data_IF_246473645785
#
_entry.id   IF_246473645785
#
_cell.length_a   1.000
_cell.length_b   1.000
_cell.length_c   1.000
_cell.angle_alpha   90.00
_cell.angle_beta   90.00
_cell.angle_gamma   90.00
#
_symmetry.space_group_name_H-M   'P 1'
#
loop_
_entity.id
_entity.type
_entity.pdbx_description
1 polymer ?
#
# COMPACT_ATOMS: atom_id res chain seq x y z
N UNK A 1 -51.02 -28.75 2.81
CA UNK A 1 -49.51 -29.15 2.32
C UNK A 1 -48.51 -27.71 2.79
N UNK A 2 -48.19 -27.26 4.12
CA UNK A 2 -48.12 -26.18 4.84
C UNK A 2 -46.24 -26.34 4.58
N UNK A 3 -45.71 -25.43 3.47
CA UNK A 3 -44.47 -25.20 3.38
C UNK A 3 -43.53 -24.66 4.60
N UNK A 4 -42.71 -25.34 4.80
CA UNK A 4 -41.88 -24.96 6.55
C UNK A 4 -40.66 -24.72 5.84
N UNK A 5 -40.86 -23.28 5.94
CA UNK A 5 -39.83 -22.32 5.59
C UNK A 5 -38.80 -22.78 6.45
N UNK A 6 -37.67 -23.68 6.79
CA UNK A 6 -36.46 -24.09 7.72
C UNK A 6 -35.41 -22.57 7.36
N UNK A 7 -35.54 -21.82 8.30
CA UNK A 7 -34.90 -20.70 8.37
C UNK A 7 -33.18 -21.34 8.80
N UNK A 8 -32.90 -21.81 7.70
CA UNK A 8 -31.70 -21.98 8.03
C UNK A 8 -30.41 -21.02 8.62
N UNK A 9 -30.20 -21.58 9.97
CA UNK A 9 -29.07 -21.24 11.06
C UNK A 9 -27.75 -20.76 10.48
N UNK A 10 -27.26 -19.15 10.70
CA UNK A 10 -25.91 -18.76 10.02
C UNK A 10 -25.03 -18.70 11.53
N UNK A 11 -23.38 -19.08 11.01
CA UNK A 11 -22.55 -19.22 12.15
C UNK A 11 -22.64 -16.98 12.12
N UNK A 12 -22.67 -16.99 13.03
CA UNK A 12 -21.80 -15.58 14.14
C UNK A 12 -20.85 -14.63 13.70
N UNK A 13 -19.96 -15.85 13.43
CA UNK A 13 -18.63 -15.47 12.71
C UNK A 13 -18.61 -15.44 11.65
N UNK A 14 -18.53 -16.37 10.79
CA UNK A 14 -18.18 -16.64 9.69
C UNK A 14 -19.35 -16.96 8.36
N UNK A 15 -20.56 -16.46 9.04
CA UNK A 15 -21.56 -16.58 7.40
C UNK A 15 -22.11 -17.77 7.03
N UNK A 16 -21.21 -18.90 7.36
CA UNK A 16 -21.88 -19.92 6.71
C UNK A 16 -23.11 -20.92 7.32
N UNK A 17 -23.46 -21.76 6.49
CA UNK A 17 -25.07 -21.89 7.01
C UNK A 17 -24.57 -23.24 7.98
N UNK A 18 -25.20 -23.24 9.05
CA UNK A 18 -25.05 -24.21 10.67
C UNK A 18 -25.44 -25.09 9.86
N UNK A 19 -25.09 -26.58 10.62
CA UNK A 19 -25.56 -27.98 10.22
C UNK A 19 -26.54 -28.35 11.55
N UNK A 20 -27.95 -28.92 11.21
CA UNK A 20 -28.86 -29.22 12.40
C UNK A 20 -28.36 -29.26 13.55
N UNK A 21 -27.28 -30.04 14.06
CA UNK A 21 -25.90 -30.15 15.26
C UNK A 21 -24.90 -29.31 14.98
N UNK A 22 -25.24 -28.13 15.31
CA UNK A 22 -24.38 -27.10 15.58
C UNK A 22 -24.18 -26.68 16.25
N UNK A 23 -23.06 -25.90 16.93
CA UNK A 23 -21.99 -25.32 18.21
C UNK A 23 -23.13 -23.89 18.69
N UNK A 24 -23.29 -23.87 19.57
CA UNK A 24 -24.12 -22.79 20.49
C UNK A 24 -23.41 -22.14 21.92
N UNK A 25 -22.38 -20.87 21.33
CA UNK A 25 -21.76 -20.46 22.59
C UNK A 25 -22.15 -19.09 23.11
N UNK A 26 -22.11 -18.48 24.27
CA UNK A 26 -22.77 -16.86 24.61
C UNK A 26 -23.86 -16.77 23.80
N UNK A 27 -24.99 -17.61 23.58
CA UNK A 27 -25.80 -17.64 22.67
C UNK A 27 -25.84 -17.35 21.41
N UNK A 28 -24.73 -17.36 20.83
CA UNK A 28 -24.62 -17.46 19.11
C UNK A 28 -23.79 -18.53 18.50
N UNK A 29 -24.29 -19.23 17.34
CA UNK A 29 -24.59 -20.20 16.67
C UNK A 29 -23.35 -19.79 15.74
N UNK A 30 -22.23 -21.10 16.06
CA UNK A 30 -21.42 -21.47 15.30
C UNK A 30 -20.84 -22.63 14.01
N UNK A 31 -20.49 -22.68 12.98
CA UNK A 31 -20.44 -23.54 11.94
C UNK A 31 -19.75 -24.54 12.55
N UNK A 32 -18.62 -24.23 12.97
CA UNK A 32 -17.36 -25.40 13.44
C UNK A 32 -16.46 -24.85 15.05
N UNK A 33 -16.00 -25.58 15.48
CA UNK A 33 -15.39 -25.40 16.54
C UNK A 33 -14.21 -23.78 16.26
N UNK A 34 -13.74 -24.31 15.07
CA UNK A 34 -12.59 -23.14 14.50
C UNK A 34 -13.27 -21.90 14.68
N UNK A 35 -14.71 -21.88 14.47
CA UNK A 35 -15.30 -20.38 14.43
C UNK A 35 -15.57 -19.55 16.14
N UNK A 36 -16.18 -21.20 16.66
CA UNK A 36 -16.19 -20.82 18.54
C UNK A 36 -14.87 -20.11 18.81
N UNK A 37 -13.43 -20.96 18.63
CA UNK A 37 -12.32 -20.89 19.45
C UNK A 37 -12.00 -19.46 18.90
N UNK A 38 -12.08 -18.35 17.76
CA UNK A 38 -11.59 -17.26 17.33
C UNK A 38 -12.81 -16.28 18.04
N UNK A 39 -13.63 -16.84 18.02
CA UNK A 39 -14.61 -15.79 18.85
C UNK A 39 -14.81 -15.37 20.41
N UNK A 40 -14.05 -17.06 21.26
CA UNK A 40 -13.32 -16.74 22.33
C UNK A 40 -12.13 -16.08 22.56
N UNK A 41 -11.69 -16.23 21.59
CA UNK A 41 -10.29 -15.62 21.67
C UNK A 41 -10.26 -13.97 21.44
N UNK A 42 -10.82 -13.28 20.65
CA UNK A 42 -11.70 -12.12 20.22
C UNK A 42 -12.17 -11.44 21.57
N UNK A 43 -13.47 -12.27 22.06
CA UNK A 43 -13.98 -12.01 23.35
C UNK A 43 -12.94 -11.50 24.61
N UNK A 44 -12.28 -12.33 24.50
CA UNK A 44 -11.04 -12.42 25.89
C UNK A 44 -9.81 -11.09 25.73
N UNK A 45 -10.29 -11.09 24.30
CA UNK A 45 -9.33 -10.20 23.63
C UNK A 45 -9.39 -8.12 23.78
N UNK A 46 -10.55 -8.45 24.30
CA UNK A 46 -11.35 -7.42 24.03
C UNK A 46 -11.94 -6.99 22.64
N UNK A 47 -11.87 -7.31 21.70
CA UNK A 47 -11.73 -7.42 20.41
C UNK A 47 -12.93 -7.64 19.64
N UNK A 48 -13.93 -7.29 20.31
CA UNK A 48 -15.72 -7.65 19.86
C UNK A 48 -15.68 -6.56 19.04
N UNK A 49 -15.63 -4.96 18.85
CA UNK A 49 -15.84 -4.52 17.83
C UNK A 49 -15.91 -4.79 16.03
N UNK A 50 -14.45 -5.91 16.13
CA UNK A 50 -14.62 -6.57 15.54
C UNK A 50 -15.74 -7.14 14.11
N UNK A 51 -16.97 -7.56 15.01
CA UNK A 51 -18.31 -7.96 15.05
C UNK A 51 -19.01 -6.67 14.93
N UNK A 52 -18.97 -5.66 15.29
CA UNK A 52 -19.47 -4.44 15.35
C UNK A 52 -19.41 -3.42 13.80
N UNK A 53 -18.33 -3.73 13.60
CA UNK A 53 -17.58 -2.71 12.40
C UNK A 53 -18.25 -3.62 10.84
N UNK A 54 -18.01 -4.84 10.83
CA UNK A 54 -19.03 -5.55 9.81
C UNK A 54 -19.94 -6.89 10.48
N UNK A 55 -20.69 -7.16 9.71
CA UNK A 55 -21.46 -8.77 9.93
C UNK A 55 -21.07 -9.70 9.14
N UNK A 56 -20.64 -11.02 9.82
CA UNK A 56 -20.41 -12.15 9.66
C UNK A 56 -18.43 -11.75 8.88
N UNK A 57 -17.70 -11.45 9.59
CA UNK A 57 -16.25 -10.89 8.61
C UNK A 57 -15.31 -12.66 8.45
N UNK A 58 -15.38 -13.31 9.81
CA UNK A 58 -14.95 -14.04 9.64
C UNK A 58 -14.63 -15.22 8.50
N UNK A 59 -13.31 -15.79 8.44
CA UNK A 59 -13.43 -16.67 7.25
C UNK A 59 -12.96 -18.23 8.18
N UNK A 60 -13.92 -19.09 7.39
CA UNK A 60 -13.81 -20.46 8.25
C UNK A 60 -12.39 -20.86 7.59
N UNK A 61 -11.98 -21.87 8.93
CA UNK A 61 -10.95 -22.78 8.73
C UNK A 61 -10.93 -23.87 7.98
N UNK A 62 -10.05 -24.14 7.05
CA UNK A 62 -10.35 -25.48 6.29
C UNK A 62 -8.43 -26.30 6.97
N UNK A 63 -9.33 -27.38 7.67
CA UNK A 63 -8.24 -27.62 9.24
C UNK A 63 -7.34 -29.06 8.24
N UNK A 64 -6.60 -29.01 7.63
CA UNK A 64 -5.59 -30.11 7.21
C UNK A 64 -4.65 -30.29 6.21
N UNK A 65 -4.78 -28.93 5.43
CA UNK A 65 -3.28 -28.78 4.57
C UNK A 65 -2.98 -28.03 5.12
N UNK A 66 -3.15 -26.74 6.03
CA UNK A 66 -2.50 -25.78 6.36
C UNK A 66 -1.35 -26.02 7.41
N UNK A 67 -1.70 -26.79 7.91
CA UNK A 67 -0.65 -27.13 9.26
C UNK A 67 0.73 -27.87 8.78
N UNK A 68 0.18 -28.79 7.61
CA UNK A 68 1.68 -29.25 7.29
C UNK A 68 2.84 -28.64 7.05
N UNK A 69 2.38 -27.24 6.89
CA UNK A 69 2.89 -26.47 6.04
C UNK A 69 3.88 -24.92 6.76
N UNK A 70 3.49 -25.40 8.18
CA UNK A 70 4.01 -24.64 9.26
C UNK A 70 5.56 -24.83 9.29
N UNK A 71 6.28 -25.97 9.17
CA UNK A 71 7.23 -26.25 9.22
C UNK A 71 8.40 -25.48 8.38
N UNK A 72 7.90 -24.92 6.96
CA UNK A 72 8.20 -24.32 5.90
C UNK A 72 8.65 -22.99 6.91
N UNK A 73 8.01 -22.64 7.45
CA UNK A 73 8.59 -20.64 7.92
C UNK A 73 9.74 -21.31 8.92
N UNK A 74 10.09 -22.18 9.69
CA UNK A 74 11.07 -22.32 10.29
C UNK A 74 12.51 -22.36 9.24
N UNK A 75 12.57 -22.79 8.27
CA UNK A 75 13.13 -22.88 7.28
C UNK A 75 13.98 -21.26 6.62
N UNK A 76 15.72 -21.38 7.30
CA UNK A 76 16.21 -20.41 7.05
C UNK A 76 16.01 -19.78 5.89
N UNK A 77 15.88 -20.40 4.33
CA UNK A 77 15.88 -19.53 2.61
C UNK A 77 13.93 -19.06 3.09
N UNK A 78 13.18 -19.43 4.00
CA UNK A 78 11.78 -18.89 4.17
C UNK A 78 11.71 -17.31 4.95
N UNK A 79 12.23 -17.46 6.27
CA UNK A 79 12.59 -16.22 6.80
C UNK A 79 13.45 -15.33 6.21
N UNK A 80 14.33 -15.59 5.44
CA UNK A 80 14.79 -14.26 5.02
C UNK A 80 14.48 -13.58 3.68
N UNK A 81 13.38 -14.36 3.23
CA UNK A 81 11.91 -13.63 2.44
C UNK A 81 11.19 -13.31 2.86
N UNK A 82 10.70 -13.20 4.32
CA UNK A 82 10.03 -12.63 4.72
C UNK A 82 10.08 -11.60 5.96
N UNK A 83 11.53 -11.66 6.78
CA UNK A 83 12.03 -10.71 7.44
C UNK A 83 12.85 -9.82 6.55
N UNK A 84 12.38 -8.55 6.83
CA UNK A 84 12.42 -7.11 6.55
C UNK A 84 14.00 -6.90 7.29
N UNK A 85 14.23 -7.02 8.59
CA UNK A 85 15.08 -6.59 9.35
C UNK A 85 14.99 -7.20 11.24
N UNK A 86 16.15 -7.29 11.69
CA UNK A 86 16.39 -8.36 13.03
C UNK A 86 17.38 -7.98 13.69
N UNK A 87 17.05 -6.95 14.66
CA UNK A 87 18.30 -6.86 15.50
C UNK A 87 17.94 -6.39 16.80
N UNK A 88 19.00 -6.43 18.00
CA UNK A 88 18.38 -6.50 19.23
C UNK A 88 17.11 -7.23 19.71
N UNK A 89 17.32 -8.91 19.53
CA UNK A 89 15.89 -9.55 19.71
C UNK A 89 14.65 -8.73 19.11
N UNK A 90 14.41 -7.76 18.44
CA UNK A 90 13.30 -7.70 17.47
C UNK A 90 13.44 -7.40 16.25
N UNK A 91 12.42 -7.75 15.73
CA UNK A 91 11.88 -8.37 14.45
C UNK A 91 11.16 -8.25 13.53
N UNK A 92 11.13 -7.69 12.55
CA UNK A 92 10.43 -7.03 11.85
C UNK A 92 10.18 -8.13 10.29
N UNK A 93 8.73 -8.62 10.08
CA UNK A 93 8.38 -9.13 9.41
C UNK A 93 7.01 -8.67 8.24
N UNK A 94 7.19 -9.52 6.67
CA UNK A 94 6.06 -8.81 6.37
C UNK A 94 5.37 -9.64 5.58
N UNK A 95 4.12 -9.96 5.69
CA UNK A 95 3.56 -10.96 5.37
C UNK A 95 2.53 -10.61 4.35
N UNK A 96 1.59 -11.67 3.25
CA UNK A 96 0.96 -11.13 1.96
C UNK A 96 -0.39 -12.42 2.73
N UNK A 97 -1.47 -11.57 2.64
CA UNK A 97 -3.03 -12.23 3.74
C UNK A 97 -3.87 -11.68 2.40
N UNK A 98 -4.23 -12.26 1.64
CA UNK A 98 -5.21 -12.85 0.73
C UNK A 98 -6.18 -11.89 1.07
N UNK A 99 -6.37 -12.65 2.02
CA UNK A 99 -8.24 -13.11 2.92
C UNK A 99 -8.71 -11.41 3.18
N UNK A 100 -7.97 -10.46 3.71
CA UNK A 100 -8.28 -9.25 3.70
C UNK A 100 -9.09 -8.70 3.06
N UNK A 101 -10.54 -8.63 3.50
CA UNK A 101 -11.66 -8.13 2.18
C UNK A 101 -12.63 -6.88 3.05
N UNK A 102 -12.53 -7.22 4.23
CA UNK A 102 -12.94 -5.76 4.85
C UNK A 102 -12.65 -4.64 5.79
N UNK A 103 -13.38 -4.15 6.27
CA UNK A 103 -12.58 -3.17 7.98
C UNK A 103 -12.40 -4.00 8.83
N UNK A 104 -13.15 -4.35 9.23
CA UNK A 104 -12.99 -5.63 10.37
C UNK A 104 -11.73 -6.29 10.48
N UNK A 105 -11.75 -6.83 9.29
CA UNK A 105 -9.77 -7.50 8.89
C UNK A 105 -8.97 -6.82 9.44
N UNK A 106 -8.80 -5.52 8.71
CA UNK A 106 -7.88 -4.62 8.83
C UNK A 106 -7.80 -3.90 10.78
N UNK A 107 -8.90 -3.42 11.28
CA UNK A 107 -8.84 -3.26 12.80
C UNK A 107 -8.43 -4.51 13.40
N UNK A 108 -8.47 -6.07 12.99
CA UNK A 108 -8.29 -6.98 13.99
C UNK A 108 -6.48 -7.10 13.83
N UNK A 109 -6.32 -6.82 12.60
CA UNK A 109 -5.23 -7.34 11.95
C UNK A 109 -3.95 -6.18 12.45
N UNK A 110 -4.73 -4.92 12.80
CA UNK A 110 -3.92 -3.74 13.57
C UNK A 110 -3.61 -3.57 15.05
N UNK A 111 -4.43 -4.48 15.33
CA UNK A 111 -4.67 -5.05 17.03
C UNK A 111 -4.23 -5.93 17.61
N UNK A 112 -3.15 -6.96 16.81
CA UNK A 112 -2.73 -7.93 17.33
C UNK A 112 -2.39 -7.90 18.53
N UNK A 113 -1.40 -7.07 18.71
CA UNK A 113 -0.70 -6.96 20.07
C UNK A 113 -1.96 -6.87 21.76
N UNK A 114 -2.90 -6.92 20.86
CA UNK A 114 -4.20 -7.36 22.44
C UNK A 114 -4.44 -9.07 22.33
N UNK A 115 -4.00 -9.57 21.35
CA UNK A 115 -3.71 -11.06 21.62
C UNK A 115 -2.38 -11.37 21.65
N UNK A 116 -1.51 -10.99 21.37
CA UNK A 116 -0.35 -11.65 21.59
C UNK A 116 0.86 -10.70 21.87
N UNK A 117 1.21 -10.09 23.56
CA UNK A 117 2.17 -9.34 23.84
C UNK A 117 3.27 -9.15 23.26
N UNK A 118 3.85 -10.33 22.77
CA UNK A 118 5.18 -10.22 22.16
C UNK A 118 5.01 -9.17 20.60
N UNK A 119 3.70 -9.16 20.10
CA UNK A 119 4.00 -8.10 18.88
C UNK A 119 3.61 -6.03 19.63
N UNK A 120 4.89 -5.72 18.64
CA UNK A 120 5.36 -4.46 19.50
C UNK A 120 4.08 -3.51 18.34
N UNK A 121 4.36 -3.65 17.39
CA UNK A 121 3.34 -3.12 16.02
C UNK A 121 2.70 -3.68 15.30
N UNK A 122 2.10 -3.89 14.66
CA UNK A 122 1.31 -3.91 13.11
C UNK A 122 0.96 -2.93 12.53
N UNK A 123 0.98 -2.93 11.27
CA UNK A 123 0.31 -2.28 10.21
C UNK A 123 -0.48 -3.26 8.73
N UNK A 124 -0.91 -2.64 8.61
CA UNK A 124 -1.92 -3.18 7.21
C UNK A 124 -1.91 -2.04 5.60
N UNK A 125 -1.29 -2.92 4.85
CA UNK A 125 -1.79 -1.98 3.76
C UNK A 125 -2.79 -2.77 2.99
N UNK A 126 -3.95 -2.31 2.66
CA UNK A 126 -5.18 -3.10 2.26
C UNK A 126 -4.70 -3.04 0.72
N UNK A 127 -4.48 -2.33 0.03
CA UNK A 127 -3.95 -2.04 -1.34
C UNK A 127 -3.28 -3.51 -1.56
N UNK A 128 -2.15 -3.25 -1.17
CA UNK A 128 -1.35 -4.81 -1.73
C UNK A 128 -1.56 -5.85 -0.73
N UNK A 129 -2.64 -6.00 0.17
CA UNK A 129 -2.80 -7.45 1.14
C UNK A 129 -1.80 -7.79 1.38
N UNK A 130 -0.77 -6.77 2.25
CA UNK A 130 0.29 -6.86 2.99
C UNK A 130 0.10 -6.66 4.73
N UNK A 131 0.84 -7.03 5.03
CA UNK A 131 0.95 -6.85 6.88
C UNK A 131 2.46 -7.08 7.30
N UNK A 132 2.43 -6.08 7.91
CA UNK A 132 3.97 -5.70 8.54
C UNK A 132 3.81 -5.79 9.81
N UNK A 133 4.51 -6.90 10.72
CA UNK A 133 4.75 -6.95 12.27
C UNK A 133 5.93 -6.70 12.35
N UNK A 134 6.01 -6.00 13.69
CA UNK A 134 7.39 -5.82 14.18
C UNK A 134 7.25 -6.42 15.79
N UNK A 135 7.96 -7.65 15.82
CA UNK A 135 7.91 -8.42 17.43
C UNK A 135 9.02 -8.60 17.90
N UNK A 136 9.05 -9.18 19.29
CA UNK A 136 9.87 -9.40 20.09
C UNK A 136 10.36 -11.34 19.74
N UNK A 137 10.94 -11.20 18.91
CA UNK A 137 11.26 -13.28 17.82
C UNK A 137 11.36 -14.22 19.36
N UNK A 138 12.69 -13.58 20.34
CA UNK A 138 12.89 -14.50 21.43
C UNK A 138 11.64 -14.89 22.50
N UNK A 139 10.93 -14.36 22.14
CA UNK A 139 9.23 -14.44 23.32
C UNK A 139 7.94 -15.20 22.17
N UNK A 140 8.19 -14.81 20.54
CA UNK A 140 7.41 -15.16 19.87
C UNK A 140 8.27 -15.34 18.39
N UNK A 141 8.74 -16.84 18.19
CA UNK A 141 9.50 -17.09 16.86
C UNK A 141 8.34 -17.03 15.90
N UNK A 142 9.19 -16.66 14.64
CA UNK A 142 8.20 -17.00 13.51
C UNK A 142 7.35 -18.07 13.32
N UNK A 143 7.69 -19.05 13.17
CA UNK A 143 6.33 -19.91 12.99
C UNK A 143 5.53 -20.00 14.33
N UNK A 144 5.27 -19.69 15.24
CA UNK A 144 4.65 -19.15 16.46
C UNK A 144 3.20 -18.18 15.78
N UNK A 145 4.26 -16.77 15.58
CA UNK A 145 3.48 -15.87 14.92
C UNK A 145 2.51 -16.30 13.43
N UNK A 146 3.20 -17.30 12.69
CA UNK A 146 2.58 -17.66 11.47
C UNK A 146 1.02 -18.37 11.78
N UNK A 147 1.29 -19.34 13.05
CA UNK A 147 0.19 -20.17 14.06
C UNK A 147 -0.93 -19.27 14.05
N UNK A 148 -0.47 -17.93 14.92
CA UNK A 148 -1.30 -17.22 15.57
C UNK A 148 -2.00 -16.35 14.83
N UNK A 149 -1.71 -16.18 13.10
CA UNK A 149 -2.14 -15.81 12.32
C UNK A 149 -3.09 -16.76 11.30
N UNK A 150 -2.91 -17.53 11.09
CA UNK A 150 -3.91 -18.84 10.97
C UNK A 150 -4.85 -19.37 11.80
N UNK A 151 -4.95 -19.35 13.08
CA UNK A 151 -5.73 -19.67 14.02
C UNK A 151 -6.61 -18.23 13.96
N UNK A 152 -6.63 -17.05 13.57
CA UNK A 152 -7.22 -16.17 13.41
C UNK A 152 -8.09 -15.74 11.89
N UNK A 153 -7.61 -16.91 11.02
CA UNK A 153 -8.21 -16.98 9.79
C UNK A 153 -7.34 -16.27 8.55
N UNK A 154 -6.46 -15.46 9.11
CA UNK A 154 -5.17 -14.62 8.03
C UNK A 154 -4.02 -15.32 8.42
N UNK A 155 -4.22 -16.90 7.66
CA UNK A 155 -2.95 -17.58 7.52
C UNK A 155 -2.01 -16.75 6.28
N UNK A 156 -0.25 -16.53 6.67
CA UNK A 156 0.25 -15.93 4.98
C UNK A 156 0.32 -17.22 4.11
N UNK A 157 0.10 -16.42 2.95
CA UNK A 157 0.58 -17.35 1.45
C UNK A 157 1.89 -17.47 1.38
N UNK A 158 2.71 -18.49 1.50
CA UNK A 158 3.94 -18.71 1.06
C UNK A 158 3.73 -18.90 -0.72
N UNK A 159 4.24 -17.51 -1.48
CA UNK A 159 4.11 -17.39 -2.50
C UNK A 159 5.28 -18.62 -3.08
N UNK A 160 4.83 -19.86 -3.37
CA UNK A 160 6.23 -20.77 -4.29
C UNK A 160 5.95 -20.24 -5.68
N UNK A 161 7.13 -19.44 -5.59
CA UNK A 161 7.26 -19.05 -7.06
C UNK A 161 6.58 -17.92 -7.10
N UNK A 162 7.96 -17.30 -8.37
CA UNK A 162 7.84 -15.73 -8.78
C UNK A 162 7.06 -14.57 -7.91
N UNK A 163 8.41 -14.58 -6.75
CA UNK A 163 8.69 -12.82 -6.05
C UNK A 163 10.18 -12.92 -6.45
N UNK A 164 10.56 -13.60 -6.86
CA UNK A 164 12.27 -12.93 -7.45
C UNK A 164 11.99 -11.69 -8.16
N UNK A 165 11.46 -10.51 -7.18
CA UNK A 165 11.69 -9.05 -8.16
C UNK A 165 10.86 -7.97 -7.41
N UNK A 166 10.30 -7.96 -5.63
CA UNK A 166 10.22 -6.72 -5.59
C UNK A 166 11.24 -6.49 -4.52
N UNK A 167 12.14 -7.33 -4.26
CA UNK A 167 13.65 -6.86 -3.50
C UNK A 167 13.86 -5.69 -5.24
N UNK A 168 13.98 -4.37 -4.43
CA UNK A 168 14.30 -3.10 -5.50
C UNK A 168 14.98 -3.34 -7.10
N UNK A 169 13.77 -3.83 -7.80
CA UNK A 169 13.51 -3.12 -8.89
C UNK A 169 12.43 -2.16 -9.27
N UNK A 170 13.42 -1.03 -8.93
CA UNK A 170 13.23 0.36 -9.34
C UNK A 170 12.37 -0.10 -10.56
N UNK A 171 10.94 0.70 -10.39
CA UNK A 171 10.20 0.19 -11.48
C UNK A 171 10.26 0.83 -12.86
N UNK A 172 10.59 0.36 -13.82
CA UNK A 172 10.80 0.31 -15.25
C UNK A 172 10.56 2.05 -15.66
N UNK A 173 9.10 2.03 -15.27
CA UNK A 173 8.91 3.82 -15.47
C UNK A 173 9.85 4.13 -14.37
N UNK A 174 10.11 4.43 -13.88
CA UNK A 174 11.25 5.48 -12.96
C UNK A 174 12.37 5.77 -13.87
N UNK A 175 13.03 4.49 -14.37
CA UNK A 175 13.95 4.64 -15.37
C UNK A 175 13.89 5.97 -16.69
N UNK A 176 12.50 5.54 -17.56
CA UNK A 176 11.80 6.11 -18.42
C UNK A 176 11.52 7.30 -17.66
N UNK A 177 11.25 7.91 -16.94
CA UNK A 177 11.16 9.41 -16.17
C UNK A 177 12.27 9.51 -16.33
N UNK A 178 13.34 9.35 -15.54
CA UNK A 178 14.99 9.83 -15.70
C UNK A 178 15.58 10.09 -16.62
N UNK A 179 15.30 9.01 -17.48
CA UNK A 179 16.11 9.01 -19.38
C UNK A 179 15.17 10.43 -20.00
N UNK A 180 13.58 10.68 -20.14
CA UNK A 180 13.05 11.43 -20.00
C UNK A 180 13.20 12.93 -19.85
N UNK A 181 13.60 13.08 -18.26
CA UNK A 181 13.81 14.38 -17.58
C UNK A 181 15.13 14.38 -17.97
N UNK A 182 15.89 13.66 -17.88
CA UNK A 182 17.71 14.19 -18.34
C UNK A 182 17.84 14.96 -20.37
N UNK A 183 16.46 13.96 -20.74
CA UNK A 183 16.50 14.71 -21.97
C UNK A 183 16.29 15.78 -22.37
N UNK A 184 14.73 15.91 -21.15
CA UNK A 184 14.43 17.22 -21.75
C UNK A 184 15.05 18.42 -20.86
N UNK A 185 16.24 18.20 -19.21
CA UNK A 185 16.34 19.11 -19.09
C UNK A 185 17.79 19.33 -19.90
N UNK A 186 18.08 18.21 -20.70
CA UNK A 186 19.40 18.84 -20.97
C UNK A 186 19.58 19.82 -22.84
N UNK A 187 18.28 19.24 -23.41
CA UNK A 187 17.87 20.10 -24.64
C UNK A 187 17.49 21.49 -23.98
N UNK A 188 16.38 21.57 -22.91
CA UNK A 188 16.30 22.85 -22.59
C UNK A 188 17.31 24.09 -22.12
N UNK A 189 18.34 23.45 -21.60
CA UNK A 189 19.30 24.08 -21.02
C UNK A 189 20.01 24.43 -21.84
N UNK A 190 20.51 23.78 -23.47
CA UNK A 190 20.89 23.88 -24.53
C UNK A 190 20.53 24.91 -25.56
N UNK A 191 18.51 25.28 -25.57
CA UNK A 191 18.05 26.56 -25.95
C UNK A 191 18.51 27.39 -25.25
N UNK A 192 18.16 27.54 -23.90
CA UNK A 192 18.86 28.62 -22.92
C UNK A 192 20.04 29.30 -23.03
N UNK A 193 20.77 28.37 -23.44
CA UNK A 193 22.21 28.62 -23.52
C UNK A 193 23.01 29.99 -24.23
N UNK A 194 21.94 29.95 -25.87
CA UNK A 194 22.52 31.64 -26.37
C UNK A 194 22.19 32.74 -25.65
N UNK A 195 21.23 32.69 -24.82
CA UNK A 195 20.74 33.64 -24.38
C UNK A 195 21.58 34.33 -22.95
N UNK A 196 22.53 33.27 -22.35
CA UNK A 196 23.73 33.55 -21.68
C UNK A 196 24.91 34.15 -21.68
N UNK A 197 24.86 34.09 -23.41
CA UNK A 197 26.34 34.46 -24.01
C UNK A 197 26.18 35.65 -24.40
N UNK A 198 24.77 35.83 -24.71
CA UNK A 198 24.67 37.61 -25.14
C UNK A 198 24.92 38.05 -26.78
N UNK A 199 24.18 36.49 -27.04
CA UNK A 199 24.69 36.13 -28.52
C UNK A 199 23.23 37.55 -29.27
N UNK A 200 23.90 38.84 -29.22
CA UNK A 200 22.72 40.08 -29.80
C UNK A 200 22.57 39.97 -31.59
N UNK A 201 23.04 38.69 -31.75
CA UNK A 201 23.03 38.78 -33.63
C UNK A 201 21.54 38.10 -34.61
N UNK A 202 20.62 37.69 -33.89
CA UNK A 202 19.39 36.92 -34.51
C UNK A 202 18.17 36.67 -34.06
N UNK A 203 17.60 37.99 -33.44
CA UNK A 203 16.43 37.98 -32.68
C UNK A 203 15.56 36.88 -32.98
N UNK A 204 15.29 36.31 -34.34
CA UNK A 204 14.58 35.48 -35.01
C UNK A 204 14.67 34.36 -34.52
N UNK A 205 16.25 33.75 -34.40
CA UNK A 205 16.94 32.15 -33.90
C UNK A 205 16.24 32.40 -32.08
N UNK A 206 16.59 33.91 -31.65
CA UNK A 206 16.33 33.54 -30.12
C UNK A 206 14.28 33.21 -29.73
N UNK A 207 13.63 33.40 -30.68
CA UNK A 207 11.94 33.67 -30.39
C UNK A 207 11.78 32.33 -31.09
N UNK A 208 12.78 31.25 -31.70
CA UNK A 208 12.94 29.91 -32.17
C UNK A 208 12.96 29.25 -31.16
N UNK A 209 13.78 29.66 -30.60
CA UNK A 209 14.61 28.87 -28.82
C UNK A 209 13.48 28.83 -27.52
N UNK A 210 13.02 30.02 -27.40
CA UNK A 210 11.69 30.39 -26.45
C UNK A 210 10.63 29.69 -26.68
N UNK A 211 9.92 29.49 -27.81
CA UNK A 211 8.92 28.42 -28.49
C UNK A 211 9.42 27.06 -28.22
N UNK A 212 10.77 26.75 -28.63
CA UNK A 212 11.40 25.44 -28.59
C UNK A 212 11.43 24.89 -26.80
N UNK A 213 11.68 25.80 -25.95
CA UNK A 213 12.07 25.77 -24.91
C UNK A 213 10.27 25.49 -23.82
N UNK A 214 9.66 26.35 -24.19
CA UNK A 214 7.90 25.98 -23.80
C UNK A 214 6.98 25.03 -24.72
N UNK A 215 7.48 24.32 -25.69
CA UNK A 215 7.43 22.81 -26.48
C UNK A 215 7.86 21.79 -25.00
N UNK A 216 9.03 21.92 -24.71
CA UNK A 216 10.12 20.69 -23.71
C UNK A 216 9.13 20.97 -23.00
N UNK A 217 8.82 22.00 -21.90
CA UNK A 217 8.09 22.35 -20.87
C UNK A 217 6.97 21.88 -20.96
N UNK A 218 5.87 21.73 -21.87
CA UNK A 218 4.72 20.85 -21.48
C UNK A 218 4.85 19.22 -21.10
N UNK A 219 5.67 18.40 -21.71
CA UNK A 219 6.06 17.14 -21.35
C UNK A 219 6.49 17.25 -19.50
N UNK A 220 7.66 18.16 -19.36
CA UNK A 220 7.64 18.26 -17.99
C UNK A 220 6.92 18.18 -16.83
N UNK A 221 5.82 19.74 -16.81
CA UNK A 221 4.82 19.45 -16.37
C UNK A 221 3.83 18.64 -16.76
N UNK A 222 3.13 18.15 -17.65
CA UNK A 222 2.07 16.93 -17.60
C UNK A 222 2.46 15.89 -17.51
N UNK A 223 3.85 15.07 -17.84
CA UNK A 223 4.32 13.46 -17.79
C UNK A 223 4.74 13.54 -15.98
N UNK A 224 5.88 14.44 -15.93
CA UNK A 224 6.97 14.12 -15.13
C UNK A 224 6.33 14.96 -13.86
N UNK A 225 5.70 15.68 -13.93
CA UNK A 225 5.12 15.95 -12.54
C UNK A 225 3.79 15.84 -12.25
N UNK A 226 3.50 14.91 -12.83
CA UNK A 226 2.13 14.30 -12.68
C UNK A 226 1.80 13.60 -11.51
N UNK A 227 3.13 13.14 -10.45
CA UNK A 227 2.60 12.45 -9.32
C UNK A 227 2.58 13.22 -8.03
N UNK A 228 2.82 14.85 -8.12
CA UNK A 228 3.02 15.77 -7.49
C UNK A 228 1.53 15.92 -7.62
N UNK A 229 1.11 16.48 -8.46
CA UNK A 229 0.01 17.09 -8.71
C UNK A 229 -1.38 16.07 -8.30
N UNK A 230 -1.18 14.43 -8.35
CA UNK A 230 -1.77 13.38 -7.88
C UNK A 230 -2.55 13.51 -6.15
N UNK A 231 -0.76 13.74 -5.78
CA UNK A 231 -0.76 13.35 -4.48
C UNK A 231 -1.64 15.14 -3.19
N UNK A 232 -1.05 15.96 -4.58
CA UNK A 232 -1.44 17.62 -3.95
C UNK A 232 -3.33 17.59 -4.14
N UNK A 233 -3.59 17.09 -5.23
CA UNK A 233 -4.98 16.74 -5.09
C UNK A 233 -5.83 15.89 -3.95
N UNK A 234 -5.25 14.95 -3.53
CA UNK A 234 -5.45 13.97 -2.95
C UNK A 234 -5.18 14.47 -1.14
N UNK A 235 -4.48 15.21 -1.30
CA UNK A 235 -4.15 15.85 0.10
C UNK A 235 -5.43 16.40 0.34
N UNK A 236 -5.62 17.95 -0.97
CA UNK A 236 -6.68 18.83 -0.95
C UNK A 236 -8.29 17.97 -0.75
N UNK A 237 -8.65 16.72 -0.79
CA UNK A 237 -9.76 16.24 -1.09
C UNK A 237 -9.93 15.92 0.41
N UNK A 238 -8.50 15.14 1.12
CA UNK A 238 -8.95 14.68 2.45
C UNK A 238 -8.45 15.86 3.50
N UNK A 239 -8.29 16.97 2.88
CA UNK A 239 -8.04 18.32 4.23
C UNK A 239 -6.71 18.03 4.80
N UNK A 240 -5.64 17.59 4.17
CA UNK A 240 -4.64 17.37 4.76
C UNK A 240 -3.59 17.92 4.05
N UNK A 241 -2.26 18.72 4.65
CA UNK A 241 -1.53 19.50 4.02
C UNK A 241 -0.14 18.64 3.68
N UNK A 242 0.05 18.29 2.82
CA UNK A 242 1.18 17.19 2.28
C UNK A 242 2.23 18.35 1.30
N UNK A 243 3.38 17.98 1.86
CA UNK A 243 4.64 18.29 1.09
C UNK A 243 4.56 18.55 -0.26
N UNK A 244 3.43 17.84 -0.80
CA UNK A 244 3.25 18.51 -2.38
C UNK A 244 2.65 19.59 -2.99
N UNK A 245 1.62 19.57 -1.97
CA UNK A 245 0.99 20.87 -2.23
C UNK A 245 1.89 22.15 -2.81
N UNK A 246 2.63 22.47 -1.60
CA UNK A 246 3.42 24.07 -2.15
C UNK A 246 4.38 23.71 -3.48
N UNK A 247 5.02 21.84 -3.60
CA UNK A 247 5.52 21.49 -5.02
C UNK A 247 4.67 21.76 -6.40
N UNK A 248 3.69 21.37 -6.54
CA UNK A 248 2.69 21.58 -7.21
C UNK A 248 2.26 22.54 -7.47
N UNK A 249 1.73 23.69 -6.74
CA UNK A 249 1.74 25.02 -6.74
C UNK A 249 2.81 25.92 -7.31
N UNK A 250 3.37 25.60 -6.83
CA UNK A 250 5.06 26.57 -7.75
C UNK A 250 5.54 25.80 -9.16
N UNK A 251 5.58 25.12 -9.30
CA UNK A 251 5.76 23.98 -10.66
C UNK A 251 4.62 24.87 -11.87
N UNK A 252 2.96 25.30 -11.11
CA UNK A 252 2.45 25.89 -11.60
C UNK A 252 2.65 27.20 -12.19
N UNK A 253 2.54 27.68 -11.20
CA UNK A 253 2.79 29.35 -11.54
C UNK A 253 4.06 29.84 -12.29
N UNK A 254 4.98 28.84 -11.94
CA UNK A 254 6.25 29.14 -12.75
C UNK A 254 5.94 28.72 -14.40
N UNK A 255 5.38 27.64 -14.54
CA UNK A 255 5.26 27.08 -15.93
C UNK A 255 3.99 28.66 -16.79
N UNK A 256 3.09 29.03 -16.24
CA UNK A 256 2.28 29.94 -16.60
C UNK A 256 2.58 31.21 -16.45
N UNK A 257 3.56 31.58 -15.16
CA UNK A 257 4.59 32.73 -15.57
C UNK A 257 5.48 32.39 -16.76
N UNK A 258 6.29 31.87 -17.08
CA UNK A 258 7.32 31.79 -18.04
C UNK A 258 6.54 31.77 -19.63
N UNK A 259 4.98 31.01 -19.51
CA UNK A 259 4.14 30.79 -20.79
C UNK A 259 3.72 32.10 -21.23
N UNK A 260 3.42 33.57 -20.34
CA UNK A 260 2.78 34.62 -20.33
C UNK A 260 4.23 35.18 -20.71
N UNK A 261 5.20 35.18 -20.70
CA UNK A 261 6.32 36.37 -21.04
C UNK A 261 6.78 35.99 -22.17
N UNK A 262 6.97 34.59 -22.63
CA UNK A 262 6.96 34.23 -24.11
C UNK A 262 5.89 34.52 -24.80
N UNK A 263 4.82 34.62 -24.54
CA UNK A 263 3.69 35.03 -25.31
C UNK A 263 3.34 36.14 -25.87
N UNK A 264 3.55 36.66 -24.58
CA UNK A 264 3.82 39.01 -24.31
C UNK A 264 5.26 39.47 -25.22
N UNK A 265 6.46 38.53 -25.22
CA UNK A 265 7.70 38.89 -25.68
C UNK A 265 8.56 39.56 -24.31
N UNK A 266 8.01 39.82 -23.68
CA UNK A 266 8.66 40.25 -22.19
C UNK A 266 10.12 39.56 -21.71
N UNK A 267 10.09 38.76 -22.00
CA UNK A 267 11.04 37.89 -21.83
C UNK A 267 11.09 35.81 -22.15
N UNK A 268 12.33 35.78 -22.55
CA UNK A 268 12.19 33.76 -22.17
C UNK A 268 11.49 33.18 -21.99
N UNK A 269 11.37 33.66 -20.41
CA UNK A 269 10.53 32.63 -19.41
C UNK A 269 11.67 32.00 -18.96
N UNK A 270 11.70 31.06 -17.50
CA UNK A 270 12.03 30.49 -17.18
C UNK A 270 11.69 29.26 -17.07
N UNK A 271 11.63 28.46 -18.10
CA UNK A 271 11.32 26.64 -18.73
C UNK A 271 12.60 25.56 -18.15
N UNK A 272 13.94 26.26 -17.90
CA UNK A 272 15.09 25.36 -17.55
C UNK A 272 14.89 25.13 -16.06
N UNK A 273 14.34 26.11 -15.00
CA UNK A 273 14.16 26.15 -14.04
C UNK A 273 12.91 24.81 -13.39
N UNK A 274 12.42 24.47 -14.67
CA UNK A 274 11.02 23.44 -14.35
C UNK A 274 11.97 21.82 -14.49
N UNK A 275 13.10 21.97 -15.21
CA UNK A 275 13.99 20.55 -15.38
C UNK A 275 14.52 19.47 -14.58
#
# INVERSE_FOLDING_TARGET
MDAKTLTKVTCYHCGDPCADEHRVHDGKDFCCHGCEVVFDLLSEAGLCDYYALEKQPGVKQESSADEQRLELFALPEVREKLVEFSEAGITRARFRIPQMHCSSCIWLLENLHRIEPSIIRSRVSFTDKELSITFREEKLPLPQLVKLLRRIGYGPQLTAGKDTGRADQVPRMLYIRLGVAGFIFGNTMLFSFPEYLGADGEAQLRVGFQWLSALFSVPVVLFLSTDYFRAAWAGLRSKQVNIDQPIALGIMALWFRSLHDVITGAGPGYFDSLG
#
